data_IF_709817530632
#
_entry.id   IF_709817530632
#
_cell.length_a   1.000
_cell.length_b   1.000
_cell.length_c   1.000
_cell.angle_alpha   90.00
_cell.angle_beta   90.00
_cell.angle_gamma   90.00
#
_symmetry.space_group_name_H-M   'P 1'
#
loop_
_entity.id
_entity.type
_entity.pdbx_description
1 polymer ?
#
# COMPACT_ATOMS: atom_id res chain seq x y z
N UNK A 1 10.10 23.44 -47.83
CA UNK A 1 9.82 21.76 -47.21
C UNK A 1 11.09 21.59 -46.12
N UNK A 2 12.59 21.77 -46.15
CA UNK A 2 13.62 21.54 -45.20
C UNK A 2 13.47 22.83 -43.63
N UNK A 3 13.00 23.93 -43.90
CA UNK A 3 12.93 24.73 -43.23
C UNK A 3 11.88 24.40 -42.10
N UNK A 4 10.52 23.67 -42.52
CA UNK A 4 9.54 23.48 -41.76
C UNK A 4 9.47 21.75 -40.82
N UNK A 5 10.21 21.18 -41.60
CA UNK A 5 10.95 20.24 -41.51
C UNK A 5 11.64 19.90 -39.81
N UNK A 6 12.90 21.04 -40.06
CA UNK A 6 13.48 21.95 -39.03
C UNK A 6 12.81 22.37 -38.17
N UNK A 7 11.80 22.93 -37.65
CA UNK A 7 11.18 23.70 -37.19
C UNK A 7 10.30 22.55 -36.40
N UNK A 8 9.69 21.87 -36.90
CA UNK A 8 9.62 20.50 -36.38
C UNK A 8 9.90 19.49 -35.47
N UNK A 9 11.34 19.68 -35.79
CA UNK A 9 12.06 18.42 -34.98
C UNK A 9 12.83 19.50 -33.71
N UNK A 10 13.00 20.60 -34.26
CA UNK A 10 13.31 21.83 -33.02
C UNK A 10 11.94 21.74 -31.91
N UNK A 11 10.39 22.56 -32.40
CA UNK A 11 9.57 21.78 -31.43
C UNK A 11 9.71 20.51 -30.89
N UNK A 12 9.58 19.36 -31.36
CA UNK A 12 9.39 17.80 -31.13
C UNK A 12 10.75 18.00 -29.02
N UNK A 13 11.95 18.26 -29.77
CA UNK A 13 13.41 18.36 -28.69
C UNK A 13 12.66 18.99 -27.70
N UNK A 14 11.89 20.31 -28.10
CA UNK A 14 11.68 21.22 -26.69
C UNK A 14 10.62 20.93 -25.98
N UNK A 15 9.89 20.23 -26.37
CA UNK A 15 8.50 19.62 -26.00
C UNK A 15 9.25 18.50 -25.04
N UNK A 16 10.01 17.62 -25.49
CA UNK A 16 10.81 16.32 -25.11
C UNK A 16 11.77 16.76 -23.74
N UNK A 17 12.61 17.80 -23.77
CA UNK A 17 13.27 18.68 -22.77
C UNK A 17 12.52 19.01 -22.04
N UNK A 18 10.89 19.98 -22.07
CA UNK A 18 10.08 20.29 -21.35
C UNK A 18 9.40 19.20 -20.66
N UNK A 19 8.88 18.13 -20.86
CA UNK A 19 8.76 17.04 -20.47
C UNK A 19 9.65 16.20 -19.57
N UNK A 20 10.80 16.16 -19.95
CA UNK A 20 11.93 15.57 -19.04
C UNK A 20 12.23 16.38 -17.93
N UNK A 21 12.15 17.72 -18.09
CA UNK A 21 12.50 18.63 -17.02
C UNK A 21 11.07 18.38 -15.70
N UNK A 22 10.06 18.38 -16.03
CA UNK A 22 8.49 18.78 -15.59
C UNK A 22 8.55 17.27 -14.65
N UNK A 23 9.38 16.11 -15.34
CA UNK A 23 9.28 15.06 -14.65
C UNK A 23 10.61 14.78 -13.95
N UNK A 24 11.59 15.26 -13.85
CA UNK A 24 12.61 15.13 -13.01
C UNK A 24 12.25 16.28 -11.50
N UNK A 25 11.81 17.06 -11.88
CA UNK A 25 11.06 18.34 -10.91
C UNK A 25 10.40 17.68 -10.15
N UNK A 26 9.67 16.86 -10.48
CA UNK A 26 8.27 16.00 -9.80
C UNK A 26 8.79 15.15 -8.86
N UNK A 27 10.04 14.21 -9.54
CA UNK A 27 11.04 13.28 -8.77
C UNK A 27 11.53 14.27 -7.43
N UNK A 28 12.18 15.11 -7.60
CA UNK A 28 12.92 15.75 -7.20
C UNK A 28 12.07 16.35 -5.50
N UNK A 29 10.63 16.86 -5.94
CA UNK A 29 9.75 16.97 -5.22
C UNK A 29 9.17 16.10 -4.42
N UNK A 30 8.87 15.12 -5.32
CA UNK A 30 8.18 13.84 -4.04
C UNK A 30 9.34 12.91 -3.00
N UNK A 31 10.99 12.99 -3.52
CA UNK A 31 12.10 12.71 -2.89
C UNK A 31 12.13 14.04 -1.88
N UNK A 32 11.79 14.76 -1.42
CA UNK A 32 11.55 16.16 -0.81
C UNK A 32 10.92 16.04 0.27
N UNK A 33 9.51 15.75 -0.45
CA UNK A 33 8.44 15.40 0.65
C UNK A 33 8.42 14.22 1.39
N UNK A 34 9.04 13.41 0.82
CA UNK A 34 9.00 11.95 1.60
C UNK A 34 10.38 11.81 2.51
N UNK A 35 11.86 12.85 2.36
CA UNK A 35 12.47 12.88 3.12
C UNK A 35 12.30 13.36 4.37
N UNK A 36 11.51 14.40 4.13
CA UNK A 36 10.72 15.80 5.49
C UNK A 36 9.96 15.13 6.22
N UNK A 37 8.98 14.18 5.47
CA UNK A 37 8.61 13.55 6.17
C UNK A 37 9.18 12.22 6.92
N UNK A 38 9.82 11.66 6.74
CA UNK A 38 11.37 10.91 7.65
C UNK A 38 11.90 11.73 8.67
N UNK A 39 12.34 12.78 8.30
CA UNK A 39 12.70 13.27 9.66
C UNK A 39 11.84 13.86 10.82
N UNK A 40 10.63 14.03 10.01
CA UNK A 40 9.31 14.37 11.16
C UNK A 40 9.26 12.98 11.88
N UNK A 41 8.82 11.64 11.25
CA UNK A 41 8.92 11.04 11.84
C UNK A 41 9.86 10.64 12.83
N UNK A 42 11.05 10.85 12.82
CA UNK A 42 12.09 10.29 13.46
C UNK A 42 11.96 11.29 15.20
N UNK A 43 11.42 12.49 14.92
CA UNK A 43 10.85 13.50 15.85
C UNK A 43 9.73 12.82 16.93
N UNK A 44 9.25 12.20 16.38
CA UNK A 44 7.65 11.83 17.10
C UNK A 44 7.82 11.11 18.44
N UNK A 45 7.59 11.55 19.18
CA UNK A 45 7.15 10.72 20.79
C UNK A 45 5.86 10.41 21.18
N UNK A 46 4.76 10.03 20.12
CA UNK A 46 3.86 9.33 20.64
C UNK A 46 3.64 8.61 19.12
N UNK A 47 2.79 7.44 19.37
CA UNK A 47 2.64 6.78 18.09
C UNK A 47 1.46 6.69 17.41
N UNK A 48 0.28 7.98 17.64
CA UNK A 48 -0.78 8.23 17.07
C UNK A 48 -0.13 9.44 15.96
N UNK A 49 0.76 10.14 16.35
CA UNK A 49 2.36 10.84 15.20
C UNK A 49 2.31 10.05 14.83
N UNK A 50 3.48 8.97 14.95
CA UNK A 50 4.28 8.58 14.00
C UNK A 50 3.56 7.44 13.24
N UNK A 51 2.07 6.91 13.37
CA UNK A 51 1.58 6.72 12.66
C UNK A 51 1.01 7.50 11.26
N UNK A 52 0.10 8.98 11.63
CA UNK A 52 0.08 9.71 11.05
C UNK A 52 1.16 10.22 9.82
N UNK A 53 1.82 10.12 10.23
CA UNK A 53 3.38 10.55 9.46
C UNK A 53 3.84 9.51 8.11
N UNK A 54 3.74 8.10 8.84
CA UNK A 54 3.82 7.04 8.15
C UNK A 54 2.86 7.16 6.95
N UNK A 55 1.48 7.19 7.42
CA UNK A 55 0.29 7.14 6.22
C UNK A 55 0.53 8.29 5.24
N UNK A 56 0.76 9.41 5.73
CA UNK A 56 1.37 10.43 4.71
C UNK A 56 2.32 10.32 3.98
N UNK A 57 3.44 9.29 4.20
CA UNK A 57 4.75 8.91 3.50
C UNK A 57 4.08 7.86 1.88
N UNK A 58 2.87 6.72 2.97
CA UNK A 58 2.87 6.22 1.83
C UNK A 58 1.84 6.72 0.68
N UNK A 59 0.87 7.77 0.94
CA UNK A 59 0.44 8.26 0.18
C UNK A 59 0.95 9.60 -0.50
N UNK A 60 2.07 9.68 -0.15
CA UNK A 60 3.30 10.43 -1.39
C UNK A 60 3.93 9.34 -2.04
N UNK A 61 4.34 8.60 -1.58
CA UNK A 61 4.73 7.08 -2.70
C UNK A 61 4.13 5.88 -3.19
N UNK A 62 2.37 6.43 -3.17
CA UNK A 62 1.57 5.83 -3.73
C UNK A 62 1.27 4.23 -3.27
N UNK A 63 2.31 4.10 -2.27
CA UNK A 63 1.73 2.66 -1.22
C UNK A 63 0.22 2.59 -1.19
N UNK A 64 -0.31 3.36 -0.78
CA UNK A 64 -1.62 3.00 0.13
C UNK A 64 -2.90 2.52 -1.49
N UNK A 65 -2.17 2.31 -2.95
CA UNK A 65 -3.03 1.81 -3.93
C UNK A 65 -2.43 -0.07 -3.79
N UNK A 66 -1.47 -0.28 -3.23
CA UNK A 66 -0.92 -2.03 -2.92
C UNK A 66 -1.10 -1.76 -1.86
N UNK A 67 -2.38 -1.78 -0.68
CA UNK A 67 -2.58 -2.01 0.28
C UNK A 67 -4.04 -2.79 0.03
N UNK A 68 -4.85 -1.95 -0.92
CA UNK A 68 -6.00 -2.02 -1.59
C UNK A 68 -6.42 -3.43 -2.60
N UNK A 69 -5.08 -3.60 -3.62
CA UNK A 69 -4.74 -4.25 -4.40
C UNK A 69 -5.14 -5.87 -3.82
N UNK A 70 -5.64 -6.98 -4.45
CA UNK A 70 -5.63 -8.11 -3.69
C UNK A 70 -4.57 -9.35 -4.64
N UNK A 71 -3.44 -9.69 -3.60
CA UNK A 71 -2.36 -10.20 -4.38
C UNK A 71 -2.53 -11.96 -3.72
N UNK A 72 -2.49 -12.65 -4.56
CA UNK A 72 -2.62 -14.17 -3.90
C UNK A 72 -1.65 -14.92 -3.81
N UNK A 73 -0.59 -13.79 -4.35
CA UNK A 73 0.61 -14.88 -3.77
C UNK A 73 1.59 -14.20 -2.81
N UNK A 74 0.47 -13.38 -1.69
CA UNK A 74 1.23 -12.69 -0.42
C UNK A 74 0.41 -13.26 0.23
N UNK A 75 -1.10 -13.48 -0.17
CA UNK A 75 -2.37 -13.87 1.18
C UNK A 75 -2.93 -13.93 0.42
N UNK A 76 -4.36 -15.18 0.51
CA UNK A 76 -5.05 -15.73 0.15
C UNK A 76 -6.73 -15.12 0.97
N UNK A 77 -6.68 -13.87 0.16
CA UNK A 77 -7.72 -13.03 0.63
C UNK A 77 -8.91 -13.11 0.75
N UNK A 78 -9.50 -14.18 -0.32
CA UNK A 78 -10.87 -15.07 -0.67
C UNK A 78 -11.26 -15.70 0.54
N UNK A 79 -9.92 -17.13 1.15
CA UNK A 79 -10.28 -17.74 2.19
C UNK A 79 -10.19 -17.00 3.04
N UNK A 80 -9.30 -16.38 3.54
CA UNK A 80 -9.59 -15.27 4.80
C UNK A 80 -11.01 -14.91 4.93
N UNK A 81 -11.63 -14.12 3.91
CA UNK A 81 -13.00 -13.35 4.07
C UNK A 81 -13.84 -14.24 4.27
N UNK A 82 -14.08 -15.62 3.64
CA UNK A 82 -14.84 -16.61 4.07
C UNK A 82 -15.04 -17.31 5.04
N UNK A 83 -13.46 -17.00 5.54
CA UNK A 83 -14.13 -17.75 7.28
C UNK A 83 -14.07 -16.87 8.09
N UNK A 84 -13.74 -15.35 8.26
CA UNK A 84 -14.21 -14.08 8.93
C UNK A 84 -15.84 -14.34 8.78
N UNK A 85 -16.31 -14.45 7.55
CA UNK A 85 -17.92 -14.67 7.24
C UNK A 85 -18.41 -16.12 8.20
N UNK A 86 -17.90 -17.02 8.25
CA UNK A 86 -18.30 -18.22 9.22
C UNK A 86 -18.07 -17.52 10.38
N UNK A 87 -17.26 -16.69 10.92
CA UNK A 87 -17.08 -16.21 12.51
C UNK A 87 -18.03 -15.50 13.08
N UNK A 88 -18.63 -14.40 11.81
CA UNK A 88 -19.35 -13.41 12.55
C UNK A 88 -20.99 -14.13 12.11
N UNK A 89 -21.13 -14.97 11.47
CA UNK A 89 -22.62 -15.83 11.39
C UNK A 89 -22.86 -16.55 12.65
N UNK A 90 -21.92 -17.17 12.90
CA UNK A 90 -21.53 -17.79 14.08
C UNK A 90 -21.99 -17.21 15.32
N UNK A 91 -21.31 -15.75 15.53
CA UNK A 91 -21.13 -14.40 16.57
C UNK A 91 -22.62 -14.07 16.57
N UNK A 92 -22.90 -13.94 15.44
CA UNK A 92 -24.37 -13.14 15.17
C UNK A 92 -25.53 -13.80 15.41
N UNK A 93 -25.88 -15.43 15.25
CA UNK A 93 -26.30 -16.43 15.68
C UNK A 93 -26.24 -16.95 17.42
N UNK A 94 -25.54 -16.04 18.02
CA UNK A 94 -25.33 -16.75 19.19
C UNK A 94 -24.65 -17.82 19.54
N UNK A 95 -24.41 -18.66 18.40
CA UNK A 95 -23.67 -19.64 18.64
C UNK A 95 -22.25 -20.35 19.29
N UNK A 96 -21.97 -20.03 20.41
CA UNK A 96 -21.05 -19.73 21.05
C UNK A 96 -20.14 -20.94 21.22
N UNK A 97 -20.42 -22.43 20.93
CA UNK A 97 -20.06 -23.38 20.62
C UNK A 97 -19.36 -24.18 19.34
N UNK A 98 -20.36 -23.29 18.07
CA UNK A 98 -19.86 -23.47 16.68
C UNK A 98 -18.70 -22.74 16.56
N UNK A 99 -18.55 -21.91 17.58
CA UNK A 99 -17.79 -20.53 17.17
C UNK A 99 -16.02 -21.12 17.51
N UNK A 100 -16.25 -21.68 19.28
CA UNK A 100 -15.41 -22.69 19.31
C UNK A 100 -14.80 -23.73 18.77
N UNK A 101 -15.57 -24.35 18.30
CA UNK A 101 -15.38 -25.31 17.47
C UNK A 101 -14.81 -25.38 16.28
N UNK A 102 -15.40 -24.12 15.20
CA UNK A 102 -14.70 -23.27 14.25
C UNK A 102 -13.05 -23.31 14.65
N UNK A 103 -13.14 -22.47 15.80
CA UNK A 103 -11.49 -22.02 15.99
C UNK A 103 -10.58 -23.24 16.55
N UNK A 104 -11.29 -24.14 17.17
CA UNK A 104 -10.45 -25.36 17.64
C UNK A 104 -9.93 -26.31 16.19
N UNK A 105 -10.47 -26.73 14.93
CA UNK A 105 -10.57 -27.04 13.89
C UNK A 105 -8.70 -26.09 14.15
N UNK A 106 -8.65 -24.79 13.50
CA UNK A 106 -7.70 -24.03 13.16
C UNK A 106 -6.60 -23.94 13.98
N UNK A 107 -5.93 -24.73 14.57
CA UNK A 107 -4.54 -24.60 15.63
C UNK A 107 -3.19 -24.10 14.84
N UNK A 108 -3.66 -24.49 13.82
CA UNK A 108 -2.08 -23.56 12.96
C UNK A 108 -2.48 -21.97 12.66
N UNK A 109 -1.54 -21.43 13.49
CA UNK A 109 -1.79 -20.00 12.74
C UNK A 109 -1.20 -19.54 11.72
N UNK A 110 -0.96 -20.02 10.90
CA UNK A 110 0.52 -19.60 10.00
C UNK A 110 -0.82 -19.21 8.57
N UNK A 111 -1.90 -20.02 8.56
CA UNK A 111 -2.73 -20.05 7.14
C UNK A 111 -3.01 -18.93 6.60
N UNK A 112 -2.98 -19.15 5.12
CA UNK A 112 -3.40 -18.14 4.42
C UNK A 112 -2.66 -17.40 4.33
N UNK A 113 -1.38 -17.14 4.37
CA UNK A 113 -0.04 -16.67 3.89
C UNK A 113 -0.38 -15.31 5.07
N UNK A 114 -1.19 -14.90 6.22
CA UNK A 114 -1.40 -13.86 7.42
C UNK A 114 -0.30 -13.45 7.73
N UNK A 115 1.16 -14.47 7.89
CA UNK A 115 2.44 -14.22 8.41
C UNK A 115 3.33 -14.07 7.69
N UNK A 116 3.06 -13.89 6.08
CA UNK A 116 4.00 -13.70 5.38
C UNK A 116 4.72 -12.38 5.33
N UNK A 117 6.09 -11.86 5.67
CA UNK A 117 7.14 -11.03 6.37
C UNK A 117 6.86 -10.19 5.18
N UNK A 118 6.84 -10.34 3.78
CA UNK A 118 6.41 -9.62 2.56
C UNK A 118 5.34 -8.32 2.89
N UNK A 119 4.46 -8.76 3.99
CA UNK A 119 3.05 -7.98 3.84
C UNK A 119 3.73 -7.11 4.74
N UNK A 120 4.50 -7.06 5.37
CA UNK A 120 5.01 -5.90 6.23
C UNK A 120 5.74 -4.86 6.31
N UNK A 121 6.97 -5.30 5.17
CA UNK A 121 7.63 -4.40 4.27
C UNK A 121 7.53 -3.67 3.10
N UNK A 122 6.29 -3.35 2.32
CA UNK A 122 5.85 -2.66 1.69
C UNK A 122 5.73 -0.98 1.94
N UNK A 123 4.73 -1.22 2.86
CA UNK A 123 4.13 0.35 3.47
C UNK A 123 4.66 0.81 4.85
N UNK A 124 4.84 1.78 4.86
CA UNK A 124 5.26 2.77 6.29
C UNK A 124 4.65 2.63 7.19
N UNK A 125 3.09 2.40 7.03
CA UNK A 125 2.03 2.10 8.10
C UNK A 125 1.28 0.98 7.61
N UNK A 126 1.31 0.00 8.49
CA UNK A 126 -0.25 -1.22 8.00
C UNK A 126 0.65 -1.93 7.63
N UNK A 127 -0.56 -2.82 6.92
CA UNK A 127 0.31 -4.08 5.80
C UNK A 127 -1.22 -3.77 4.91
N UNK A 128 -1.40 -4.85 3.70
CA UNK A 128 -2.68 -4.72 3.27
C UNK A 128 -3.86 -5.13 3.99
N UNK A 129 -5.20 -4.50 3.59
CA UNK A 129 -6.36 -4.51 4.07
C UNK A 129 -6.92 -6.05 3.37
N UNK A 130 -7.52 -6.93 4.15
CA UNK A 130 -8.51 -7.91 3.53
C UNK A 130 -9.59 -7.32 4.00
N UNK A 131 -10.55 -7.10 3.52
CA UNK A 131 -12.03 -7.04 3.92
C UNK A 131 -12.95 -7.69 4.09
#
# INVERSE_FOLDING_TARGET
VLIALRRLFWYGRRCIRAGRRCFMNRLSQEAWIVNELRRRRMRCKDYASFRKIGEQMDKALGLDKWKKEDDPQLVDAKQLNARTKVYRDLMDNGDVEGCLFVLRQELLRKHFGVCNPNLFEVTNTGTKECV
#
